data_IF_079125898191
#
_entry.id   IF_079125898191
#
_cell.length_a   1.000
_cell.length_b   1.000
_cell.length_c   1.000
_cell.angle_alpha   90.00
_cell.angle_beta   90.00
_cell.angle_gamma   90.00
#
_symmetry.space_group_name_H-M   'P 1'
#
loop_
_entity.id
_entity.type
_entity.pdbx_description
1 polymer ?
#
# COMPACT_ATOMS: atom_id res chain seq x y z
N UNK A 1 23.41 4.14 -7.70
CA UNK A 1 22.72 5.06 -6.78
C UNK A 1 23.48 6.50 -7.30
N UNK A 2 25.07 6.86 -7.66
CA UNK A 2 25.72 7.67 -8.65
C UNK A 2 25.17 7.62 -10.18
N UNK A 3 24.42 6.83 -10.41
CA UNK A 3 23.91 7.23 -12.04
C UNK A 3 22.25 7.59 -12.13
N UNK A 4 21.52 8.09 -11.05
CA UNK A 4 20.34 8.91 -10.91
C UNK A 4 19.45 7.59 -11.01
N UNK A 5 19.91 6.28 -11.80
CA UNK A 5 18.82 5.11 -12.20
C UNK A 5 17.87 4.35 -11.14
N UNK A 6 16.60 4.48 -11.68
CA UNK A 6 15.55 4.14 -10.97
C UNK A 6 15.93 2.23 -10.44
N UNK A 7 15.65 2.47 -9.24
CA UNK A 7 16.01 1.01 -8.26
C UNK A 7 15.40 0.00 -8.94
N UNK A 8 14.57 0.05 -9.67
CA UNK A 8 13.51 -1.23 -10.54
C UNK A 8 14.98 -1.63 -11.58
N UNK A 9 15.80 -0.65 -12.43
CA UNK A 9 16.01 -0.73 -13.28
C UNK A 9 17.73 -1.70 -12.71
N UNK A 10 18.24 -1.04 -11.75
CA UNK A 10 19.50 -1.50 -10.99
C UNK A 10 19.06 -2.91 -10.34
N UNK A 11 18.63 -3.23 -9.45
CA UNK A 11 17.74 -4.71 -9.73
C UNK A 11 17.73 -5.81 -10.92
N UNK A 12 16.48 -5.08 -12.01
CA UNK A 12 16.68 -6.12 -12.87
C UNK A 12 17.91 -6.14 -13.73
N UNK A 13 18.91 -5.44 -14.03
CA UNK A 13 20.05 -5.64 -14.57
C UNK A 13 21.25 -6.73 -13.60
N UNK A 14 21.12 -6.52 -12.05
CA UNK A 14 21.77 -7.37 -10.75
C UNK A 14 21.42 -8.67 -11.22
N UNK A 15 20.16 -8.70 -11.42
CA UNK A 15 19.54 -10.18 -11.47
C UNK A 15 19.44 -11.01 -12.98
N UNK A 16 19.54 -10.02 -13.85
CA UNK A 16 19.97 -10.57 -15.51
C UNK A 16 21.47 -10.95 -15.06
N UNK A 17 22.22 -10.06 -15.41
CA UNK A 17 23.97 -10.22 -15.07
C UNK A 17 23.95 -11.58 -14.14
N UNK A 18 23.26 -11.94 -13.35
CA UNK A 18 24.16 -13.16 -12.02
C UNK A 18 23.21 -13.90 -13.19
N UNK A 19 22.37 -14.21 -13.74
CA UNK A 19 21.62 -15.06 -14.09
C UNK A 19 22.96 -15.69 -15.49
N UNK A 20 22.88 -14.71 -16.24
CA UNK A 20 23.32 -15.10 -17.48
C UNK A 20 25.02 -15.59 -17.79
N UNK A 21 25.67 -14.85 -16.44
CA UNK A 21 27.17 -14.53 -16.10
C UNK A 21 27.58 -16.19 -14.99
N UNK A 22 26.93 -16.21 -14.46
CA UNK A 22 27.15 -16.88 -12.94
C UNK A 22 26.41 -18.36 -12.48
N UNK A 23 25.38 -18.43 -13.35
CA UNK A 23 23.99 -19.38 -12.78
C UNK A 23 23.64 -20.39 -14.16
N UNK A 24 23.84 -21.83 -13.79
CA UNK A 24 23.31 -22.72 -15.22
C UNK A 24 22.15 -22.91 -14.21
N UNK A 25 21.18 -22.55 -13.30
CA UNK A 25 20.05 -22.94 -13.07
C UNK A 25 19.06 -22.97 -14.12
N UNK A 26 18.03 -23.84 -14.44
CA UNK A 26 17.29 -23.46 -15.32
C UNK A 26 16.24 -21.76 -15.00
N UNK A 27 15.60 -22.38 -16.25
CA UNK A 27 14.93 -20.33 -16.28
C UNK A 27 13.62 -21.24 -15.89
N UNK A 28 13.23 -22.16 -16.02
CA UNK A 28 12.12 -22.52 -15.35
C UNK A 28 12.25 -21.86 -14.11
N UNK A 29 12.92 -22.47 -13.37
CA UNK A 29 12.77 -22.24 -11.75
C UNK A 29 13.24 -21.18 -11.10
N UNK A 30 13.35 -19.73 -11.93
CA UNK A 30 13.38 -18.15 -11.80
C UNK A 30 12.21 -17.91 -12.18
N UNK A 31 11.45 -18.48 -13.10
CA UNK A 31 10.19 -18.10 -13.43
C UNK A 31 9.09 -18.62 -12.39
N UNK A 32 9.33 -19.99 -11.76
CA UNK A 32 8.26 -20.25 -10.79
C UNK A 32 8.60 -19.62 -9.60
N UNK A 33 10.07 -18.57 -9.11
CA UNK A 33 10.04 -17.43 -8.17
C UNK A 33 9.35 -16.76 -8.33
N UNK A 34 9.38 -16.17 -9.69
CA UNK A 34 8.89 -14.73 -10.20
C UNK A 34 7.03 -14.86 -9.96
N UNK A 35 6.73 -15.96 -10.56
CA UNK A 35 5.07 -16.58 -9.53
C UNK A 35 4.72 -16.32 -8.57
N UNK A 36 5.50 -16.84 -7.74
CA UNK A 36 5.33 -17.26 -6.42
C UNK A 36 5.61 -15.50 -5.12
N UNK A 37 6.39 -15.09 -6.23
CA UNK A 37 6.52 -13.40 -5.41
C UNK A 37 5.48 -12.50 -6.17
N UNK A 38 4.37 -12.92 -6.92
CA UNK A 38 3.33 -12.24 -7.66
C UNK A 38 2.41 -12.55 -6.44
N UNK A 39 2.09 -13.78 -6.11
CA UNK A 39 1.09 -14.35 -4.90
C UNK A 39 1.68 -13.93 -3.95
N UNK A 40 1.67 -13.06 -3.63
CA UNK A 40 1.56 -12.83 -2.29
C UNK A 40 0.57 -11.80 -1.51
N UNK A 41 -0.14 -12.22 -0.68
CA UNK A 41 -0.84 -11.93 -0.25
C UNK A 41 -1.09 -10.55 0.20
N UNK A 42 -0.27 -9.58 0.18
CA UNK A 42 -0.07 -7.98 -0.24
C UNK A 42 -1.17 -7.55 -1.53
N UNK A 43 -1.03 -8.69 -2.45
CA UNK A 43 -2.01 -7.89 -3.67
C UNK A 43 -3.35 -8.10 -3.65
N UNK A 44 -3.47 -9.44 -2.73
CA UNK A 44 -5.24 -9.03 -2.43
C UNK A 44 -5.49 -8.39 -1.03
N UNK A 45 -4.82 -7.22 -0.20
CA UNK A 45 -4.83 -6.39 0.65
C UNK A 45 -5.46 -5.34 0.06
N UNK A 46 -4.90 -4.97 -1.17
CA UNK A 46 -5.72 -3.76 -2.26
C UNK A 46 -7.48 -3.96 -2.41
N UNK A 47 -7.92 -4.71 -3.17
CA UNK A 47 -9.32 -5.34 -3.01
C UNK A 47 -10.15 -5.59 -1.69
N UNK A 48 -9.49 -5.83 -0.22
CA UNK A 48 -10.12 -6.03 0.75
C UNK A 48 -10.38 -4.78 1.24
N UNK A 49 -9.00 -3.68 1.01
CA UNK A 49 -8.97 -2.48 1.44
C UNK A 49 -10.25 -1.39 0.43
N UNK A 50 -10.33 -1.82 -1.09
CA UNK A 50 -11.32 -1.01 -1.14
C UNK A 50 -12.81 -1.84 -1.11
N UNK A 51 -13.43 -2.84 -0.45
CA UNK A 51 -14.34 -3.37 0.11
C UNK A 51 -14.65 -3.03 1.18
N UNK A 52 -13.53 -3.37 2.72
CA UNK A 52 -13.87 -2.34 3.93
C UNK A 52 -14.26 -1.23 3.75
N UNK A 53 -13.35 0.15 2.83
CA UNK A 53 -14.22 1.37 2.52
C UNK A 53 -15.31 1.18 1.86
N UNK A 54 -15.91 0.40 0.99
CA UNK A 54 -17.20 0.59 0.51
C UNK A 54 -18.34 0.00 1.81
N UNK A 55 -18.02 -0.95 2.46
CA UNK A 55 -18.56 -1.12 3.78
C UNK A 55 -18.49 -0.18 4.60
N UNK A 56 -17.61 0.73 5.19
CA UNK A 56 -17.35 1.53 5.76
C UNK A 56 -18.26 3.20 5.57
N UNK A 57 -18.21 3.20 4.23
CA UNK A 57 -19.23 4.64 3.63
C UNK A 57 -20.34 4.08 3.58
N UNK A 58 -21.13 2.55 3.02
CA UNK A 58 -22.22 2.04 3.11
C UNK A 58 -23.28 2.16 4.08
N UNK A 59 -22.41 1.57 5.14
CA UNK A 59 -22.56 1.12 6.43
C UNK A 59 -22.92 2.57 7.01
N UNK A 60 -22.37 4.00 6.80
CA UNK A 60 -22.50 5.24 7.56
C UNK A 60 -21.60 5.33 8.72
N UNK A 61 -20.55 4.37 8.56
CA UNK A 61 -19.45 3.87 9.82
C UNK A 61 -18.51 5.31 9.75
N UNK A 62 -18.11 5.46 8.30
CA UNK A 62 -17.28 6.65 7.71
C UNK A 62 -17.93 8.19 8.23
N UNK A 63 -19.47 8.14 8.50
CA UNK A 63 -19.58 9.44 8.68
C UNK A 63 -19.81 10.04 9.73
N UNK A 64 -19.92 8.33 11.25
CA UNK A 64 -20.25 9.06 12.12
C UNK A 64 -18.52 8.97 12.52
N UNK A 65 -17.47 8.55 12.17
CA UNK A 65 -15.82 8.69 12.06
C UNK A 65 -15.49 9.79 11.98
N UNK A 66 -15.76 10.87 10.84
CA UNK A 66 -16.13 12.27 10.71
C UNK A 66 -16.95 12.89 11.52
N UNK A 67 -17.84 12.98 12.13
CA UNK A 67 -18.62 13.61 12.85
C UNK A 67 -18.13 13.47 14.18
N UNK A 68 -17.43 12.10 14.96
CA UNK A 68 -16.53 12.09 15.76
C UNK A 68 -15.58 12.93 15.91
N UNK A 69 -14.16 12.72 14.96
CA UNK A 69 -13.43 13.82 14.61
C UNK A 69 -13.83 15.12 15.08
N UNK A 70 -14.92 15.66 14.18
CA UNK A 70 -14.94 16.76 14.30
C UNK A 70 -15.44 17.55 15.55
N UNK A 71 -16.31 16.46 16.31
CA UNK A 71 -16.46 16.94 17.99
C UNK A 71 -15.35 16.85 18.79
N UNK A 72 -14.00 16.12 18.46
CA UNK A 72 -13.25 16.75 19.49
C UNK A 72 -12.29 17.41 19.24
N UNK A 73 -12.14 17.89 17.26
CA UNK A 73 -11.38 19.31 17.29
C UNK A 73 -11.55 20.45 16.61
N UNK A 74 -13.01 20.11 16.06
CA UNK A 74 -14.14 21.28 15.08
C UNK A 74 -13.83 22.54 15.72
N UNK A 75 -13.98 22.68 17.73
CA UNK A 75 -13.92 23.84 18.29
C UNK A 75 -13.23 24.65 18.06
N UNK A 76 -11.66 24.21 17.62
CA UNK A 76 -10.62 25.11 17.38
C UNK A 76 -10.46 25.84 16.13
N UNK A 77 -9.38 26.93 16.26
CA UNK A 77 -9.31 27.60 15.11
C UNK A 77 -8.92 26.79 14.00
N UNK A 78 -9.41 26.64 12.62
CA UNK A 78 -8.97 25.52 11.78
C UNK A 78 -9.10 24.04 11.95
N UNK A 79 -10.02 23.96 12.93
CA UNK A 79 -10.34 22.80 13.14
C UNK A 79 -10.91 21.95 12.18
N UNK A 80 -11.52 22.33 10.91
CA UNK A 80 -12.02 21.47 10.02
C UNK A 80 -11.04 20.32 9.67
N UNK A 81 -10.07 21.43 9.31
CA UNK A 81 -8.21 20.75 8.70
C UNK A 81 -8.06 19.77 10.03
N UNK A 82 -8.09 19.70 10.95
CA UNK A 82 -7.58 19.16 12.25
C UNK A 82 -8.21 17.87 12.74
N UNK A 83 -10.05 17.87 12.06
CA UNK A 83 -10.89 17.23 12.14
C UNK A 83 -10.63 16.75 10.55
N UNK A 84 -10.18 16.69 9.49
CA UNK A 84 -10.08 15.85 8.26
C UNK A 84 -8.48 14.89 8.66
N UNK A 85 -7.67 15.18 9.31
CA UNK A 85 -6.58 15.05 9.95
C UNK A 85 -6.64 13.53 10.95
N UNK A 86 -7.11 14.11 11.84
CA UNK A 86 -7.26 12.99 12.67
C UNK A 86 -8.92 11.89 12.12
N UNK A 87 -9.84 12.64 10.97
CA UNK A 87 -10.54 11.01 11.01
C UNK A 87 -9.81 10.31 9.72
N UNK A 88 -8.86 10.73 9.04
CA UNK A 88 -7.64 10.27 8.18
C UNK A 88 -6.94 9.27 9.28
N UNK A 89 -6.33 9.86 10.44
CA UNK A 89 -5.60 8.89 11.33
C UNK A 89 -6.89 7.51 12.14
N UNK A 90 -8.21 7.71 12.29
CA UNK A 90 -8.79 6.96 12.59
C UNK A 90 -8.95 5.54 11.52
N UNK A 91 -8.77 6.27 10.20
CA UNK A 91 -9.40 5.49 9.15
C UNK A 91 -7.90 4.54 9.14
N UNK A 92 -6.84 5.17 9.15
CA UNK A 92 -5.75 4.36 8.67
C UNK A 92 -5.34 2.99 10.13
N UNK A 93 -5.77 3.67 11.37
CA UNK A 93 -6.11 2.40 12.79
C UNK A 93 -6.75 1.52 12.40
N UNK A 94 -7.70 2.33 11.24
CA UNK A 94 -8.92 0.85 10.84
C UNK A 94 -7.93 0.05 10.27
N UNK A 95 -7.16 0.49 8.67
CA UNK A 95 -6.63 -0.20 8.26
C UNK A 95 -6.07 -1.33 8.00
#
# INVERSE_FOLDING_TARGET
MLTGMPISISLGLTVLTYLFAMTSVPIQSVALKLFTGIERFEIMAIPFFILAGNFLTHGGVARRMINFASSMVGHWAGGLGLAGVMACALFAAVS
#
